data_IF_254317320557
#
_entry.id   IF_254317320557
#
_cell.length_a   1.000
_cell.length_b   1.000
_cell.length_c   1.000
_cell.angle_alpha   90.00
_cell.angle_beta   90.00
_cell.angle_gamma   90.00
#
_symmetry.space_group_name_H-M   'P 1'
#
loop_
_entity.id
_entity.type
_entity.pdbx_description
1 polymer ?
#
# COMPACT_ATOMS: atom_id res chain seq x y z
N UNK A 1 13.89 -28.23 -8.52
CA UNK A 1 14.33 -28.79 -7.30
C UNK A 1 14.23 -27.40 -6.57
N UNK A 2 14.30 -26.99 -4.90
CA UNK A 2 14.19 -26.20 -4.55
C UNK A 2 15.84 -25.90 -4.60
N UNK A 3 16.16 -24.60 -4.34
CA UNK A 3 17.04 -23.68 -4.22
C UNK A 3 17.03 -22.86 -3.33
N UNK A 4 18.73 -22.08 -2.39
CA UNK A 4 18.67 -21.03 -1.41
C UNK A 4 20.09 -20.55 -1.41
N UNK A 5 19.78 -19.11 -1.61
CA UNK A 5 21.12 -18.59 -1.87
C UNK A 5 21.37 -17.26 -0.75
N UNK A 6 22.43 -16.98 0.18
CA UNK A 6 22.65 -16.07 0.57
C UNK A 6 23.81 -14.72 0.17
N UNK A 7 23.37 -13.52 0.31
CA UNK A 7 24.27 -12.21 0.10
C UNK A 7 24.54 -11.59 1.17
N UNK A 8 25.63 -11.43 1.90
CA UNK A 8 26.20 -10.34 2.59
C UNK A 8 25.17 -8.86 2.54
N UNK A 9 25.52 -8.78 1.43
CA UNK A 9 25.14 -7.05 1.33
C UNK A 9 24.20 -7.59 -0.37
N UNK A 10 23.35 -6.99 -0.27
CA UNK A 10 22.58 -7.25 -1.44
C UNK A 10 21.65 -5.56 -1.39
N UNK A 11 21.54 -4.75 -2.62
CA UNK A 11 20.63 -3.33 -2.62
C UNK A 11 19.65 -3.64 -3.95
N UNK A 12 18.58 -2.87 -4.30
CA UNK A 12 17.25 -2.69 -5.06
C UNK A 12 17.27 -1.38 -4.80
N UNK A 13 17.75 -0.75 -6.23
CA UNK A 13 17.26 0.77 -6.34
C UNK A 13 16.07 0.66 -7.48
N UNK A 14 15.81 2.27 -7.46
CA UNK A 14 14.57 2.23 -8.44
C UNK A 14 14.68 3.69 -8.94
N UNK A 15 14.48 4.10 -10.61
CA UNK A 15 14.47 5.24 -10.89
C UNK A 15 13.58 5.44 -12.10
N UNK A 16 13.02 7.05 -12.30
CA UNK A 16 12.10 7.04 -13.65
C UNK A 16 13.12 7.86 -14.35
N UNK A 17 13.19 7.13 -15.39
CA UNK A 17 14.58 7.57 -16.30
C UNK A 17 13.66 7.83 -18.33
N UNK A 18 14.19 8.84 -18.75
CA UNK A 18 13.19 9.40 -19.81
C UNK A 18 13.87 8.43 -21.27
N UNK A 19 15.18 7.73 -21.14
CA UNK A 19 15.75 6.48 -21.71
C UNK A 19 14.98 5.38 -22.22
N UNK A 20 14.64 5.48 -23.37
CA UNK A 20 14.25 4.07 -23.72
C UNK A 20 15.17 2.98 -23.64
N UNK A 21 14.52 1.51 -22.86
CA UNK A 21 15.56 0.34 -22.85
C UNK A 21 16.77 0.04 -24.40
N UNK A 22 16.53 0.76 -25.55
CA UNK A 22 17.17 0.41 -26.39
C UNK A 22 18.50 1.93 -26.61
N UNK A 23 17.94 2.29 -25.91
CA UNK A 23 18.62 4.16 -25.66
C UNK A 23 19.72 4.10 -24.38
N UNK A 24 19.81 3.44 -23.63
CA UNK A 24 20.51 3.54 -22.22
C UNK A 24 22.49 3.51 -22.41
N UNK A 25 22.90 4.07 -22.02
CA UNK A 25 24.51 4.17 -21.99
C UNK A 25 25.19 2.62 -20.89
N UNK A 26 26.17 2.78 -22.10
CA UNK A 26 27.19 1.94 -21.22
C UNK A 26 27.55 2.63 -20.11
N UNK A 27 27.43 3.46 -19.48
CA UNK A 27 27.80 4.10 -18.36
C UNK A 27 26.64 4.25 -17.48
N UNK A 28 26.44 2.63 -16.42
CA UNK A 28 25.57 2.86 -15.47
C UNK A 28 25.00 4.16 -14.74
N UNK A 29 26.03 5.08 -13.74
CA UNK A 29 25.70 6.09 -13.51
C UNK A 29 25.42 7.02 -14.81
N UNK A 30 25.09 7.01 -15.78
CA UNK A 30 24.26 8.30 -16.73
C UNK A 30 23.25 7.74 -17.21
N UNK A 31 22.72 6.37 -16.61
CA UNK A 31 21.32 5.80 -16.67
C UNK A 31 20.42 6.52 -15.43
N UNK A 32 20.31 6.69 -14.89
CA UNK A 32 20.16 7.01 -12.95
C UNK A 32 19.39 8.02 -13.60
N UNK A 33 17.76 8.34 -13.29
CA UNK A 33 17.44 9.85 -13.15
C UNK A 33 17.55 10.68 -12.01
N UNK A 34 16.90 11.35 -11.37
CA UNK A 34 17.11 12.39 -10.52
C UNK A 34 16.34 12.17 -8.91
N UNK A 35 15.22 10.96 -9.23
CA UNK A 35 14.50 10.75 -8.29
C UNK A 35 15.22 9.13 -7.62
N UNK A 36 16.69 8.67 -7.98
CA UNK A 36 17.18 6.98 -7.41
C UNK A 36 16.98 7.23 -5.77
N UNK A 37 16.25 6.34 -5.51
CA UNK A 37 15.92 5.71 -4.48
C UNK A 37 16.74 4.01 -4.34
N UNK A 38 16.59 3.96 -3.17
CA UNK A 38 17.40 3.12 -2.53
C UNK A 38 16.39 2.16 -1.91
N UNK A 39 15.22 1.38 -2.58
CA UNK A 39 14.10 0.72 -1.42
C UNK A 39 14.40 -0.99 -0.70
N UNK A 40 15.89 -1.15 -1.14
CA UNK A 40 16.02 -2.72 -0.42
C UNK A 40 17.44 -2.84 -0.12
N UNK A 41 18.25 -3.06 1.02
CA UNK A 41 19.63 -2.70 1.40
C UNK A 41 19.33 -4.04 2.58
N UNK A 42 20.77 -4.78 2.41
CA UNK A 42 21.38 -5.33 3.34
C UNK A 42 21.26 -6.30 2.97
N UNK A 43 21.96 -7.58 4.00
CA UNK A 43 22.38 -9.38 3.85
C UNK A 43 20.79 -9.90 3.84
N UNK A 44 20.62 -10.57 2.72
CA UNK A 44 19.34 -11.46 2.62
C UNK A 44 19.86 -13.06 2.36
N UNK A 45 18.78 -13.76 2.51
CA UNK A 45 18.96 -14.96 1.99
C UNK A 45 17.39 -15.61 1.29
N UNK A 46 17.33 -16.13 -0.05
CA UNK A 46 16.63 -16.38 -1.04
C UNK A 46 16.69 -17.63 -0.88
N UNK A 47 15.12 -18.27 -0.83
CA UNK A 47 14.70 -19.52 -1.09
C UNK A 47 13.84 -19.68 -2.03
N UNK A 48 14.56 -20.83 -3.16
CA UNK A 48 13.08 -20.86 -4.27
C UNK A 48 12.65 -22.72 -3.65
N UNK A 49 11.27 -22.58 -3.93
CA UNK A 49 10.61 -23.55 -3.72
C UNK A 49 10.72 -24.06 -5.30
N UNK A 50 11.45 -23.97 -6.07
CA UNK A 50 10.69 -24.29 -7.80
C UNK A 50 9.60 -24.90 -8.23
N UNK A 51 8.02 -24.27 -7.40
CA UNK A 51 7.37 -25.13 -8.28
C UNK A 51 6.29 -24.76 -9.24
N UNK A 52 5.38 -24.90 -10.12
CA UNK A 52 5.09 -24.83 -11.33
C UNK A 52 4.80 -26.20 -12.06
N UNK A 53 3.82 -25.55 -13.48
CA UNK A 53 4.60 -26.88 -14.00
C UNK A 53 5.90 -27.98 -14.69
N UNK A 54 6.05 -28.85 -14.69
CA UNK A 54 7.21 -29.38 -15.06
C UNK A 54 7.92 -28.40 -16.41
N UNK A 55 7.13 -28.45 -17.74
CA UNK A 55 7.61 -27.83 -18.77
C UNK A 55 7.10 -26.23 -18.81
N UNK A 56 6.60 -25.41 -17.77
CA UNK A 56 5.77 -24.34 -17.79
C UNK A 56 6.73 -23.49 -16.83
N UNK A 57 6.59 -21.85 -16.55
CA UNK A 57 7.34 -20.68 -16.02
C UNK A 57 6.84 -21.47 -14.45
N UNK A 58 8.09 -20.70 -13.22
CA UNK A 58 7.30 -21.04 -11.86
C UNK A 58 6.57 -20.14 -10.94
N UNK A 59 6.32 -20.33 -10.27
CA UNK A 59 6.07 -19.40 -9.33
C UNK A 59 6.58 -18.71 -9.30
N UNK A 60 6.06 -17.20 -8.45
CA UNK A 60 6.66 -16.19 -8.17
C UNK A 60 7.23 -15.96 -6.75
N UNK A 61 7.79 -17.23 -6.31
CA UNK A 61 8.21 -17.77 -4.92
C UNK A 61 9.37 -17.12 -4.18
N UNK A 62 10.01 -16.16 -5.30
CA UNK A 62 11.39 -14.80 -4.56
C UNK A 62 10.71 -13.65 -4.11
N UNK A 63 10.39 -12.73 -2.84
CA UNK A 63 9.35 -11.87 -2.69
C UNK A 63 10.82 -11.15 -1.58
N UNK A 64 11.00 -9.85 -2.66
CA UNK A 64 11.79 -8.91 -2.01
C UNK A 64 10.62 -8.07 -1.29
N UNK A 65 10.66 -7.84 -0.19
CA UNK A 65 9.69 -6.59 0.38
C UNK A 65 10.46 -5.17 0.61
N UNK A 66 9.80 -4.10 -0.26
CA UNK A 66 10.95 -2.77 -0.33
C UNK A 66 10.63 -2.64 1.28
N UNK A 67 11.60 -1.81 1.79
CA UNK A 67 11.98 -1.20 3.14
C UNK A 67 11.70 0.25 3.18
N UNK A 68 11.62 0.48 1.77
CA UNK A 68 11.12 1.78 1.71
C UNK A 68 10.57 2.17 0.41
N UNK A 69 9.30 2.87 0.23
CA UNK A 69 8.39 3.57 -0.89
C UNK A 69 8.87 4.04 -1.93
N UNK A 70 8.56 3.34 -3.11
CA UNK A 70 9.07 4.26 -4.55
C UNK A 70 7.59 4.67 -5.40
N UNK A 71 7.42 5.41 -5.77
CA UNK A 71 6.50 6.36 -5.76
C UNK A 71 6.25 5.90 -7.87
N UNK A 72 6.33 5.16 -8.36
CA UNK A 72 6.68 5.66 -10.03
C UNK A 72 4.76 6.39 -10.30
N UNK A 73 5.60 6.94 -11.26
CA UNK A 73 4.69 7.81 -12.04
C UNK A 73 4.84 7.50 -13.29
N UNK A 74 4.24 6.57 -14.37
CA UNK A 74 4.29 6.26 -15.79
C UNK A 74 4.39 7.23 -16.74
N UNK A 75 3.48 8.10 -16.54
CA UNK A 75 3.88 9.80 -17.32
C UNK A 75 5.06 10.42 -17.36
N UNK A 76 5.57 9.95 -16.58
CA UNK A 76 6.70 11.09 -15.85
C UNK A 76 8.31 10.03 -16.74
N UNK A 77 8.52 8.76 -17.25
CA UNK A 77 8.91 7.96 -18.25
C UNK A 77 9.16 6.80 -17.62
N UNK A 78 9.85 5.72 -17.96
CA UNK A 78 10.05 4.59 -17.65
C UNK A 78 10.68 4.26 -16.24
N UNK A 79 10.52 3.02 -15.65
CA UNK A 79 10.87 2.96 -14.09
C UNK A 79 11.90 2.04 -14.69
N UNK A 80 13.37 2.42 -13.88
CA UNK A 80 14.95 1.48 -13.77
C UNK A 80 14.48 0.93 -12.73
N UNK A 81 15.30 -0.20 -12.87
CA UNK A 81 15.37 -1.34 -11.65
C UNK A 81 17.09 -1.80 -11.67
N UNK A 82 17.81 -1.48 -10.44
CA UNK A 82 18.75 -1.47 -10.27
C UNK A 82 19.13 -2.36 -9.14
N UNK A 83 19.69 -3.34 -9.95
CA UNK A 83 20.30 -4.73 -8.54
C UNK A 83 21.69 -4.46 -8.29
N UNK A 84 22.05 -4.56 -7.38
CA UNK A 84 23.31 -4.56 -6.72
C UNK A 84 23.74 -5.06 -5.50
N UNK A 85 24.93 -5.72 -5.37
CA UNK A 85 25.33 -6.83 -4.46
C UNK A 85 26.72 -6.30 -4.27
N UNK A 86 27.17 -6.74 -3.03
CA UNK A 86 28.57 -6.61 -2.43
C UNK A 86 29.56 -8.14 -3.55
N UNK A 87 30.98 -8.09 -2.69
CA UNK A 87 31.55 -9.65 -2.92
C UNK A 87 31.41 -10.72 -2.74
N UNK A 88 31.49 -11.48 -3.72
CA UNK A 88 30.80 -12.68 -3.56
C UNK A 88 30.68 -13.73 -4.98
N UNK A 89 30.88 -15.13 -4.85
CA UNK A 89 30.53 -15.96 -5.64
C UNK A 89 29.20 -16.64 -6.34
N UNK A 90 28.04 -16.54 -5.46
CA UNK A 90 26.88 -16.48 -5.89
C UNK A 90 26.03 -15.51 -6.56
N UNK A 91 26.09 -15.97 -8.06
CA UNK A 91 25.38 -14.81 -8.71
C UNK A 91 23.87 -15.33 -8.23
N UNK A 92 23.16 -14.05 -7.79
CA UNK A 92 21.47 -13.81 -7.87
C UNK A 92 21.12 -13.41 -9.06
N UNK A 93 20.69 -13.62 -9.91
CA UNK A 93 19.93 -13.23 -11.18
C UNK A 93 18.85 -13.47 -11.31
N UNK A 94 18.17 -12.61 -12.03
CA UNK A 94 16.74 -12.65 -12.68
C UNK A 94 17.04 -12.77 -14.26
N UNK A 95 16.37 -13.74 -14.60
CA UNK A 95 15.79 -13.69 -16.04
C UNK A 95 15.26 -13.21 -17.05
N UNK A 96 15.20 -12.76 -18.11
CA UNK A 96 15.12 -11.66 -18.96
C UNK A 96 14.39 -11.91 -20.41
N UNK A 97 13.54 -12.12 -20.98
CA UNK A 97 12.81 -12.50 -22.60
C UNK A 97 13.00 -11.29 -23.47
N UNK A 98 12.65 -12.25 -24.43
CA UNK A 98 12.96 -11.58 -25.88
C UNK A 98 11.53 -11.09 -26.31
N UNK A 99 11.19 -9.92 -25.80
CA UNK A 99 10.06 -9.38 -27.07
C UNK A 99 10.72 -7.93 -27.36
N UNK A 100 10.08 -7.61 -28.37
CA UNK A 100 10.43 -6.12 -28.91
C UNK A 100 9.90 -5.11 -27.44
N UNK A 101 11.14 -4.07 -27.55
CA UNK A 101 11.21 -3.02 -26.41
C UNK A 101 12.27 -3.60 -25.00
N UNK A 102 12.26 -5.02 -25.05
CA UNK A 102 13.44 -5.14 -23.64
C UNK A 102 14.90 -5.19 -23.98
N UNK A 103 15.86 -5.15 -22.99
CA UNK A 103 17.05 -5.23 -23.13
C UNK A 103 17.45 -4.99 -21.34
N UNK A 104 18.11 -5.32 -20.68
CA UNK A 104 19.06 -5.37 -19.63
C UNK A 104 20.62 -5.17 -19.46
N UNK A 105 20.87 -3.94 -19.10
CA UNK A 105 22.44 -3.94 -18.78
C UNK A 105 22.69 -4.52 -17.47
N UNK A 106 23.39 -5.47 -17.57
CA UNK A 106 24.16 -5.43 -16.55
C UNK A 106 25.73 -5.61 -16.79
N UNK A 107 26.66 -5.29 -15.75
CA UNK A 107 28.04 -5.79 -15.34
C UNK A 107 28.28 -6.72 -14.50
N UNK A 108 29.23 -7.57 -14.55
CA UNK A 108 29.90 -8.46 -13.61
C UNK A 108 31.27 -8.63 -13.08
N UNK A 109 31.57 -7.33 -13.22
CA UNK A 109 32.93 -6.73 -12.70
C UNK A 109 33.21 -5.49 -11.46
N UNK A 110 34.04 -5.08 -10.57
CA UNK A 110 34.52 -4.24 -9.58
C UNK A 110 35.24 -3.21 -10.50
N UNK A 111 34.89 -3.22 -11.85
CA UNK A 111 35.58 -2.12 -12.51
C UNK A 111 34.10 -1.16 -13.19
N UNK A 112 34.18 -0.15 -13.59
CA UNK A 112 33.16 0.97 -14.26
C UNK A 112 32.79 0.83 -15.60
N UNK A 113 33.66 -0.47 -16.29
CA UNK A 113 33.28 -1.18 -17.43
C UNK A 113 32.43 -2.26 -17.67
N UNK A 114 31.33 -1.90 -18.30
CA UNK A 114 30.15 -3.14 -18.41
C UNK A 114 30.66 -4.20 -19.16
N UNK A 115 30.56 -5.26 -19.01
CA UNK A 115 30.38 -6.18 -19.88
C UNK A 115 28.99 -6.40 -20.76
N UNK A 116 28.64 -6.27 -21.57
CA UNK A 116 27.72 -6.30 -22.30
C UNK A 116 27.08 -7.91 -22.69
N UNK A 117 26.27 -8.32 -21.40
CA UNK A 117 25.93 -9.77 -21.69
C UNK A 117 24.24 -9.52 -22.36
N UNK A 118 23.81 -9.96 -23.47
CA UNK A 118 22.50 -10.06 -23.69
C UNK A 118 22.69 -11.41 -23.43
N UNK A 119 21.72 -11.85 -21.78
CA UNK A 119 21.37 -13.06 -21.38
C UNK A 119 19.80 -13.52 -22.00
N UNK A 120 18.99 -14.72 -21.68
CA UNK A 120 17.62 -14.72 -21.61
C UNK A 120 16.74 -15.07 -20.64
N UNK A 121 15.26 -14.86 -20.40
CA UNK A 121 14.58 -15.31 -19.63
C UNK A 121 13.31 -14.98 -18.94
N UNK A 122 13.29 -13.41 -19.07
CA UNK A 122 12.08 -12.95 -17.63
C UNK A 122 10.36 -13.44 -17.81
N UNK A 123 9.72 -13.34 -16.66
CA UNK A 123 9.21 -12.43 -16.15
C UNK A 123 9.32 -11.81 -14.48
N UNK A 124 9.43 -10.35 -14.65
CA UNK A 124 9.55 -10.11 -12.91
C UNK A 124 8.25 -9.19 -12.57
N UNK A 125 7.62 -9.43 -12.23
CA UNK A 125 6.79 -9.14 -11.82
C UNK A 125 6.71 -7.79 -10.71
N UNK A 126 6.31 -6.78 -10.95
CA UNK A 126 6.03 -5.77 -9.68
C UNK A 126 5.16 -5.13 -8.86
N UNK A 127 4.14 -5.45 -7.89
CA UNK A 127 3.39 -5.48 -6.99
C UNK A 127 3.53 -4.09 -7.14
N UNK A 128 2.68 -3.18 -7.73
CA UNK A 128 2.16 -1.74 -7.42
C UNK A 128 1.02 -1.91 -5.99
N UNK A 129 0.99 -0.82 -5.43
CA UNK A 129 0.01 -0.54 -4.53
C UNK A 129 -0.38 1.20 -4.88
N UNK A 130 -1.75 1.25 -4.89
CA UNK A 130 -1.74 2.86 -4.91
C UNK A 130 -0.95 3.70 -3.93
N UNK A 131 -0.58 4.98 -4.75
CA UNK A 131 -0.34 5.93 -3.06
C UNK A 131 -2.14 6.38 -2.21
N UNK A 132 -2.66 6.43 -2.41
CA UNK A 132 -4.19 5.90 -2.12
C UNK A 132 -4.53 4.68 -0.97
N UNK A 133 -4.35 5.15 -0.07
CA UNK A 133 -5.10 4.26 1.16
C UNK A 133 -5.92 3.83 0.69
N UNK A 134 -6.61 2.60 0.68
CA UNK A 134 -8.05 1.97 0.17
C UNK A 134 -8.19 1.96 -1.60
N UNK A 135 -6.95 2.55 -2.34
CA UNK A 135 -7.32 2.19 -3.59
C UNK A 135 -7.04 0.78 -4.51
N UNK A 136 -7.91 -0.18 -4.10
CA UNK A 136 -6.96 -1.38 -4.50
C UNK A 136 -7.86 -2.01 -6.08
N UNK A 137 -8.33 -1.46 -7.09
CA UNK A 137 -8.42 -1.74 -8.29
C UNK A 137 -7.78 -0.68 -9.30
N UNK A 138 -6.61 -0.04 -8.74
CA UNK A 138 -5.37 1.01 -9.18
C UNK A 138 -5.92 1.86 -10.01
N UNK A 139 -7.16 2.67 -10.11
CA UNK A 139 -7.63 3.65 -10.53
C UNK A 139 -7.24 4.92 -10.18
N UNK A 140 -6.41 5.01 -9.38
CA UNK A 140 -5.88 6.30 -8.90
C UNK A 140 -7.24 7.30 -7.97
N UNK A 141 -8.50 6.72 -7.61
CA UNK A 141 -9.34 7.29 -6.61
C UNK A 141 -9.83 6.46 -5.60
N UNK A 142 -10.55 6.85 -4.80
CA UNK A 142 -11.17 5.41 -3.28
C UNK A 142 -12.76 5.88 -3.92
N UNK A 143 -13.20 4.69 -4.29
CA UNK A 143 -14.51 4.83 -4.21
C UNK A 143 -15.83 3.58 -3.86
N UNK A 144 -17.10 3.23 -4.53
CA UNK A 144 -17.87 2.38 -4.17
C UNK A 144 -17.52 1.48 -4.21
N UNK A 145 -16.35 0.96 -5.33
CA UNK A 145 -15.87 -0.11 -6.07
C UNK A 145 -14.97 -0.63 -5.32
N UNK A 146 -13.88 0.11 -4.86
CA UNK A 146 -13.16 -0.22 -3.61
C UNK A 146 -13.56 -0.58 -2.37
N UNK A 147 -15.10 -0.09 -1.59
CA UNK A 147 -15.49 -0.81 -0.39
C UNK A 147 -16.06 -1.75 -0.80
N UNK A 148 -16.82 -2.32 -2.54
CA UNK A 148 -17.39 -3.57 -2.69
C UNK A 148 -16.20 -4.53 -2.50
N UNK A 149 -15.24 -3.85 -3.16
CA UNK A 149 -13.62 -4.92 -3.29
C UNK A 149 -13.13 -5.21 -1.13
N UNK A 150 -13.29 -4.49 -0.85
CA UNK A 150 -12.96 -4.68 0.79
C UNK A 150 -13.97 -5.65 1.12
N UNK A 151 -14.99 -5.37 1.33
CA UNK A 151 -15.99 -5.87 1.95
C UNK A 151 -15.86 -7.59 1.16
N UNK A 152 -16.03 -8.11 0.15
CA UNK A 152 -15.56 -9.09 -0.48
C UNK A 152 -14.44 -9.44 0.07
N UNK A 153 -13.51 -8.81 0.14
CA UNK A 153 -12.02 -9.41 0.54
C UNK A 153 -12.47 -10.18 2.04
N UNK A 154 -13.24 -9.42 2.96
CA UNK A 154 -13.69 -9.30 4.70
C UNK A 154 -14.43 -10.56 4.41
N UNK A 155 -15.11 -11.18 3.41
CA UNK A 155 -16.64 -11.84 3.49
C UNK A 155 -15.95 -13.16 3.04
N UNK A 156 -14.65 -13.33 1.72
CA UNK A 156 -13.85 -14.53 1.94
C UNK A 156 -12.97 -14.19 2.79
N UNK A 157 -12.54 -14.09 3.86
CA UNK A 157 -11.76 -13.47 4.96
C UNK A 157 -10.29 -14.28 4.16
N UNK A 158 -10.02 -13.09 3.79
CA UNK A 158 -8.62 -13.25 2.83
C UNK A 158 -7.49 -12.85 3.58
N UNK A 159 -6.57 -12.86 3.18
CA UNK A 159 -5.19 -12.74 4.42
C UNK A 159 -4.18 -11.79 3.34
N UNK A 160 -4.82 -11.48 2.33
CA UNK A 160 -3.96 -10.41 1.41
C UNK A 160 -3.67 -8.77 2.24
N UNK A 161 -2.58 -8.78 2.83
CA UNK A 161 -2.71 -7.60 3.39
C UNK A 161 -2.27 -6.18 2.69
N UNK A 162 -2.96 -6.33 1.30
CA UNK A 162 -3.43 -4.76 0.32
C UNK A 162 -4.61 -4.57 1.05
N UNK A 163 -5.50 -5.18 1.61
CA UNK A 163 -6.79 -4.72 2.07
C UNK A 163 -7.05 -4.68 3.85
N UNK A 164 -5.44 -4.47 4.22
CA UNK A 164 -4.82 -4.34 5.72
C UNK A 164 -4.90 -2.47 5.80
N UNK A 165 -6.16 -2.00 5.64
CA UNK A 165 -6.34 -0.43 5.75
C UNK A 165 -5.53 -0.21 7.11
N UNK A 166 -6.70 -0.53 7.90
CA UNK A 166 -6.07 -0.49 9.59
C UNK A 166 -4.65 -0.68 9.97
N UNK A 167 -4.23 -1.37 9.34
CA UNK A 167 -2.67 -1.67 9.46
C UNK A 167 -2.24 -2.78 10.75
N UNK A 168 -3.01 -2.89 11.10
CA UNK A 168 -3.32 -3.97 12.21
C UNK A 168 -2.88 -5.23 11.93
N UNK A 169 -2.45 -6.09 10.67
CA UNK A 169 -2.11 -7.07 9.84
C UNK A 169 -3.02 -7.82 10.02
N UNK A 170 -4.64 -7.88 10.15
CA UNK A 170 -5.70 -8.76 9.80
C UNK A 170 -7.12 -8.18 9.14
N UNK A 171 -7.32 -8.57 8.21
CA UNK A 171 -8.16 -7.92 6.92
C UNK A 171 -9.78 -8.30 8.05
N UNK A 172 -9.92 -7.31 7.84
CA UNK A 172 -11.36 -7.40 9.14
C UNK A 172 -12.35 -6.19 9.21
N UNK A 173 -13.79 -5.65 9.92
CA UNK A 173 -14.06 -5.25 9.64
C UNK A 173 -13.93 -3.68 10.21
N UNK A 174 -12.61 -3.88 10.94
CA UNK A 174 -11.69 -2.78 11.30
C UNK A 174 -11.42 -1.84 10.14
N UNK A 175 -11.11 -2.70 8.49
CA UNK A 175 -10.14 -2.08 7.63
C UNK A 175 -11.55 -1.17 7.04
N UNK A 176 -13.09 -1.95 6.55
CA UNK A 176 -13.94 -1.26 6.05
C UNK A 176 -13.94 0.27 7.51
N UNK A 177 -14.30 0.48 8.44
CA UNK A 177 -14.25 1.46 9.42
C UNK A 177 -13.18 2.42 9.04
N UNK A 178 -12.08 2.37 8.60
CA UNK A 178 -10.71 2.95 8.63
C UNK A 178 -11.30 3.43 7.21
N UNK A 179 -11.51 2.63 6.09
CA UNK A 179 -11.70 3.01 4.68
C UNK A 179 -12.90 4.24 4.59
N UNK A 180 -13.89 4.05 5.14
CA UNK A 180 -15.23 4.44 5.04
C UNK A 180 -14.62 6.10 6.15
N UNK A 181 -14.78 5.71 7.04
CA UNK A 181 -14.21 6.68 8.04
C UNK A 181 -12.72 7.53 8.03
N UNK A 182 -11.66 6.95 7.90
CA UNK A 182 -10.72 7.91 8.14
C UNK A 182 -10.22 7.78 6.65
N UNK A 183 -10.38 7.26 5.38
CA UNK A 183 -10.11 7.40 3.99
C UNK A 183 -11.17 8.14 3.73
N UNK A 184 -12.00 8.02 3.38
CA UNK A 184 -13.47 8.70 2.56
C UNK A 184 -13.84 9.67 3.49
N UNK A 185 -13.61 9.67 4.55
CA UNK A 185 -13.94 10.53 5.56
C UNK A 185 -15.77 10.80 5.30
N UNK A 186 -16.31 10.10 5.61
CA UNK A 186 -17.98 9.60 4.92
C UNK A 186 -18.86 9.01 5.89
N UNK A 187 -20.17 9.18 5.87
CA UNK A 187 -20.64 8.10 6.89
C UNK A 187 -21.26 6.53 6.45
N UNK A 188 -21.21 6.04 7.36
CA UNK A 188 -22.05 4.87 7.11
C UNK A 188 -23.45 4.95 6.60
N UNK A 189 -24.05 4.77 5.32
CA UNK A 189 -25.27 5.28 4.83
C UNK A 189 -25.31 6.15 3.46
N UNK A 190 -23.99 7.13 3.44
CA UNK A 190 -23.97 7.93 2.11
C UNK A 190 -23.54 6.90 1.42
N UNK A 191 -24.98 6.62 0.06
CA UNK A 191 -24.44 5.81 -0.40
C UNK A 191 -23.73 5.88 -2.00
N UNK A 192 -23.76 6.87 -2.55
CA UNK A 192 -23.71 7.78 -3.51
C UNK A 192 -22.00 8.49 -3.40
N UNK A 193 -21.01 8.40 -2.25
CA UNK A 193 -20.24 8.98 -1.62
C UNK A 193 -19.93 10.53 -1.74
N UNK A 194 -21.12 11.20 -1.40
CA UNK A 194 -21.00 12.55 -1.48
C UNK A 194 -20.69 13.52 -0.17
N UNK A 195 -20.75 12.76 0.33
CA UNK A 195 -20.18 13.20 1.89
C UNK A 195 -21.10 13.18 3.01
N UNK A 196 -22.48 12.84 2.56
CA UNK A 196 -24.00 13.27 3.24
C UNK A 196 -24.26 11.54 3.10
N UNK A 197 -25.00 11.21 4.71
CA UNK A 197 -26.21 10.31 4.40
C UNK A 197 -27.20 11.46 4.93
N UNK A 198 -28.17 11.51 4.12
CA UNK A 198 -29.25 11.77 3.99
C UNK A 198 -30.99 10.96 3.25
N UNK A 199 -31.64 11.70 3.06
CA UNK A 199 -33.13 11.05 2.41
C UNK A 199 -32.80 10.73 0.80
N UNK A 200 -32.17 11.43 0.03
CA UNK A 200 -30.98 11.24 -1.29
C UNK A 200 -31.13 9.93 -1.00
N UNK A 201 -30.05 8.76 -0.32
CA UNK A 201 -28.94 7.66 -0.07
C UNK A 201 -30.39 6.44 -0.22
N UNK A 202 -30.88 6.91 1.03
CA UNK A 202 -32.63 5.73 1.32
C UNK A 202 -32.92 5.80 -0.19
N UNK A 203 -33.42 6.41 -0.81
CA UNK A 203 -34.32 6.61 -1.75
C UNK A 203 -32.93 6.01 -3.07
N UNK A 204 -31.99 6.31 -2.77
CA UNK A 204 -31.49 5.69 -3.52
C UNK A 204 -31.15 3.86 -4.20
N UNK A 205 -30.92 3.43 -2.75
CA UNK A 205 -30.74 1.97 -2.22
C UNK A 205 -32.04 1.61 -2.01
N UNK A 206 -33.28 2.19 -2.08
CA UNK A 206 -35.00 1.61 -1.93
C UNK A 206 -35.01 0.92 -3.36
N UNK A 207 -34.82 2.58 -4.46
CA UNK A 207 -34.98 2.11 -5.89
C UNK A 207 -34.10 0.93 -6.12
N UNK A 208 -33.22 0.30 -6.05
CA UNK A 208 -32.56 -0.81 -6.61
C UNK A 208 -33.28 -2.32 -6.22
N UNK A 209 -33.80 -2.01 -5.52
CA UNK A 209 -35.27 -3.31 -5.00
C UNK A 209 -34.50 -4.25 -4.40
N UNK A 210 -33.90 -3.96 -3.50
CA UNK A 210 -32.65 -5.21 -2.34
C UNK A 210 -33.06 -5.51 -1.70
N UNK A 211 -34.08 -4.86 -0.89
CA UNK A 211 -34.08 -4.65 0.51
C UNK A 211 -34.96 -5.48 0.75
N UNK A 212 -34.65 -6.74 2.38
CA UNK A 212 -34.96 -7.59 2.37
C UNK A 212 -35.73 -8.77 1.63
N UNK A 213 -34.75 -8.68 0.13
CA UNK A 213 -35.68 -9.56 -1.00
C UNK A 213 -35.44 -11.08 -1.08
N UNK A 214 -34.46 -11.61 -0.47
CA UNK A 214 -33.51 -12.99 0.22
C UNK A 214 -32.90 -13.20 -0.98
N UNK A 215 -32.68 -12.62 -2.08
CA UNK A 215 -31.31 -12.81 -2.91
C UNK A 215 -30.11 -12.81 -2.91
N UNK A 216 -29.43 -13.55 -2.28
CA UNK A 216 -28.18 -13.57 -1.19
C UNK A 216 -26.66 -13.38 -2.14
N UNK A 217 -26.23 -12.45 -1.80
CA UNK A 217 -25.24 -11.75 -2.11
C UNK A 217 -25.13 -11.22 -3.49
N UNK A 218 -26.26 -10.10 -3.60
CA UNK A 218 -26.56 -9.37 -4.47
C UNK A 218 -26.19 -7.90 -4.49
N UNK A 219 -26.57 -7.56 -3.04
CA UNK A 219 -26.11 -6.32 -2.74
C UNK A 219 -24.80 -5.53 -2.64
N UNK A 220 -24.62 -4.37 -2.88
CA UNK A 220 -23.36 -3.70 -2.74
C UNK A 220 -23.51 -2.59 -1.76
N UNK A 221 -22.58 -1.46 -1.64
CA UNK A 221 -22.17 -0.31 -1.08
C UNK A 221 -23.52 0.41 -1.38
N UNK A 222 -23.63 0.91 -2.49
CA UNK A 222 -24.23 1.22 -2.94
C UNK A 222 -25.32 1.11 -3.38
N UNK A 223 -25.93 0.19 -3.01
CA UNK A 223 -27.77 -0.75 -3.24
C UNK A 223 -28.13 -0.96 -1.75
N UNK A 224 -26.68 -0.98 -1.00
CA UNK A 224 -27.39 -1.05 0.49
C UNK A 224 -26.46 -1.68 1.67
N UNK A 225 -25.94 -2.52 1.33
CA UNK A 225 -24.76 -3.49 1.84
C UNK A 225 -24.07 -2.61 3.18
N UNK A 226 -24.05 -2.10 3.82
CA UNK A 226 -23.40 -1.36 4.85
C UNK A 226 -22.61 -2.09 5.65
N UNK A 227 -23.34 -3.03 6.18
CA UNK A 227 -22.68 -4.21 7.37
C UNK A 227 -21.78 -5.21 6.41
N UNK A 228 -21.74 -5.55 5.32
CA UNK A 228 -20.69 -6.30 4.44
C UNK A 228 -20.82 -7.59 4.33
N UNK A 229 -22.34 -8.18 4.43
CA UNK A 229 -22.60 -9.66 4.45
C UNK A 229 -23.06 -9.55 3.24
N UNK A 230 -23.33 -9.03 2.19
CA UNK A 230 -23.64 -9.21 1.36
C UNK A 230 -25.50 -8.94 0.79
N UNK A 231 -26.33 -8.52 1.90
CA UNK A 231 -27.60 -8.73 1.50
C UNK A 231 -27.91 -6.91 1.88
N UNK A 232 -29.03 -6.16 1.77
CA UNK A 232 -29.75 -5.08 2.08
C UNK A 232 -30.82 -5.69 2.62
N UNK A 233 -30.42 -5.05 4.10
CA UNK A 233 -31.54 -5.57 5.15
C UNK A 233 -31.93 -4.73 6.30
N UNK A 234 -31.88 -4.78 7.25
CA UNK A 234 -32.67 -4.09 8.57
C UNK A 234 -31.42 -4.19 9.58
N UNK A 235 -30.45 -4.97 9.20
CA UNK A 235 -29.20 -4.51 9.83
C UNK A 235 -28.38 -3.69 9.25
N UNK A 236 -28.41 -3.30 7.86
CA UNK A 236 -27.33 -2.24 7.22
C UNK A 236 -28.33 -0.77 7.69
N UNK A 237 -28.81 -0.59 8.26
CA UNK A 237 -29.94 0.29 8.48
C UNK A 237 -29.40 0.41 9.37
N UNK A 238 -29.71 -0.44 10.17
CA UNK A 238 -29.08 -0.59 11.68
C UNK A 238 -27.71 0.55 11.91
N UNK A 239 -26.37 -0.42 11.19
CA UNK A 239 -25.41 0.26 10.81
C UNK A 239 -25.22 1.65 10.92
N UNK A 240 -25.85 1.97 9.67
CA UNK A 240 -26.02 3.30 9.05
C UNK A 240 -26.44 4.55 9.94
N UNK A 241 -27.69 4.13 10.85
CA UNK A 241 -28.39 4.81 11.58
C UNK A 241 -27.63 4.96 13.33
N UNK A 242 -26.84 4.25 13.48
CA UNK A 242 -25.69 3.55 14.73
C UNK A 242 -24.54 4.38 14.31
N UNK A 243 -23.98 4.94 13.46
CA UNK A 243 -23.21 5.92 13.05
C UNK A 243 -23.33 7.17 13.07
N UNK A 244 -24.88 7.50 12.96
CA UNK A 244 -25.43 8.72 13.52
C UNK A 244 -25.37 10.28 12.77
N UNK A 245 -24.97 9.97 11.38
CA UNK A 245 -24.32 10.79 10.62
C UNK A 245 -25.86 11.35 9.40
N UNK A 246 -27.18 10.95 9.61
CA UNK A 246 -28.29 11.23 8.95
C UNK A 246 -28.75 12.43 9.25
N UNK A 247 -28.84 13.25 7.99
CA UNK A 247 -29.27 14.55 7.69
C UNK A 247 -27.69 15.09 8.70
N UNK A 248 -26.74 15.30 9.11
CA UNK A 248 -25.85 16.10 9.47
C UNK A 248 -25.35 16.48 8.49
N UNK A 249 -25.40 16.63 7.25
CA UNK A 249 -24.02 16.66 6.22
C UNK A 249 -22.94 16.56 6.50
N UNK A 250 -21.92 16.68 5.20
CA UNK A 250 -21.11 16.26 4.95
C UNK A 250 -19.97 16.22 6.69
N UNK A 251 -19.42 15.20 6.70
CA UNK A 251 -18.64 14.68 7.42
C UNK A 251 -17.26 15.54 7.72
N UNK A 252 -17.60 16.54 9.29
CA UNK A 252 -16.54 17.34 9.81
C UNK A 252 -15.64 16.68 10.47
N UNK A 253 -13.98 16.71 9.45
CA UNK A 253 -13.22 15.86 10.67
C UNK A 253 -13.05 16.19 12.10
N UNK A 254 -13.67 15.28 12.85
CA UNK A 254 -12.67 15.61 14.81
C UNK A 254 -11.82 16.57 14.92
N UNK A 255 -12.61 17.82 14.93
CA UNK A 255 -11.48 18.44 15.15
C UNK A 255 -10.48 18.35 16.47
N UNK A 256 -9.00 18.45 15.90
CA UNK A 256 -7.84 17.67 16.76
C UNK A 256 -7.83 18.11 17.73
N UNK A 257 -8.32 17.90 18.94
CA UNK A 257 -7.87 18.68 19.94
C UNK A 257 -6.49 18.80 20.76
N UNK A 258 -6.02 20.04 20.40
CA UNK A 258 -4.87 20.08 21.00
C UNK A 258 -4.23 19.76 22.12
N UNK A 259 -3.80 18.29 21.96
CA UNK A 259 -3.09 18.21 23.46
C UNK A 259 -2.76 19.25 24.61
N UNK A 260 -3.62 18.97 25.93
CA UNK A 260 -3.03 20.41 26.54
C UNK A 260 -1.92 20.36 26.67
N UNK A 261 -0.77 21.28 26.49
CA UNK A 261 0.45 21.42 25.66
C UNK A 261 1.20 20.90 26.83
N UNK A 262 2.36 19.84 26.61
CA UNK A 262 2.62 18.88 28.18
C UNK A 262 3.67 20.07 28.31
N UNK A 263 4.32 20.65 27.37
CA UNK A 263 5.19 21.93 27.63
C UNK A 263 4.90 22.96 28.44
N UNK A 264 3.59 23.21 29.03
CA UNK A 264 3.16 24.17 29.88
C UNK A 264 3.22 23.91 31.69
N UNK A 265 3.17 22.34 31.45
CA UNK A 265 3.05 21.37 32.50
C UNK A 265 4.68 21.17 33.22
N UNK A 266 5.37 21.09 32.11
CA UNK A 266 6.78 20.95 32.21
C UNK A 266 7.62 22.40 32.71
N UNK A 267 7.19 23.11 32.14
CA UNK A 267 7.64 24.90 32.43
C UNK A 267 7.05 25.26 34.08
N UNK A 268 6.07 24.70 34.23
CA UNK A 268 5.23 25.08 35.75
C UNK A 268 6.10 23.89 36.78
N UNK A 269 6.73 22.60 36.62
CA UNK A 269 7.42 21.68 37.80
C UNK A 269 8.94 22.11 37.86
N UNK A 270 9.72 22.90 36.30
CA UNK A 270 10.65 23.55 36.31
C UNK A 270 10.36 24.67 37.10
N UNK A 271 10.16 25.56 36.98
CA UNK A 271 9.84 26.99 37.94
C UNK A 271 9.44 26.40 39.62
N UNK A 272 8.60 25.25 39.38
CA UNK A 272 8.25 24.66 40.91
C UNK A 272 9.82 24.30 41.62
N UNK A 273 10.50 23.27 40.89
CA UNK A 273 11.63 23.03 41.55
C UNK A 273 12.89 24.29 41.90
N UNK A 274 12.82 25.08 40.58
CA UNK A 274 13.46 26.75 41.07
C UNK A 274 13.51 26.93 42.57
N UNK A 275 12.34 27.17 42.57
CA UNK A 275 11.74 27.39 43.74
C UNK A 275 11.94 26.67 44.98
N UNK A 276 12.20 25.68 44.89
CA UNK A 276 12.64 24.56 46.17
C UNK A 276 13.86 25.03 46.36
N UNK A 277 14.89 25.04 45.49
CA UNK A 277 16.01 24.99 45.67
C UNK A 277 16.60 25.97 46.06
N UNK A 278 16.11 27.47 45.71
CA UNK A 278 16.47 28.66 46.28
C UNK A 278 15.95 28.85 47.48
N UNK A 279 15.17 28.37 47.95
CA UNK A 279 14.70 28.05 49.98
C UNK A 279 15.55 27.11 50.40
N UNK A 280 16.15 26.39 50.08
CA UNK A 280 17.31 25.66 50.72
C UNK A 280 18.48 26.35 50.76
N UNK A 281 19.44 27.49 50.12
CA UNK A 281 20.41 28.23 50.21
C UNK A 281 20.29 28.96 51.04
N UNK A 282 19.36 29.86 51.25
CA UNK A 282 19.04 30.71 52.85
C UNK A 282 18.91 30.68 53.87
N UNK A 283 19.19 28.99 54.62
CA UNK A 283 19.70 28.57 55.62
C UNK A 283 20.92 28.06 55.96
N UNK A 284 21.57 28.98 56.05
CA UNK A 284 23.47 28.76 56.75
C UNK A 284 23.42 30.02 57.68
#
# INVERSE_FOLDING_TARGET
>A
MPRTFSASDYEIRLSTIQQTVGSLSNTFASNVGTDEKTVYTGPTTITTGNLGPPEGPKEFDIIFRFQRPFYYEPSRGNLLLEQIRGRGNNFIGFDHHTALGSSLLGAVSSSSQSAVGRLNGTVTKLFFRSSLSGDFDLNDVVDVEDIDALMSAIRDASDDLVFDVDTSGTVNRSDLDALVVQTLNTWFGDADLNGEFNSGDLVAVFTASEYEDGVSNNSTWGTGDWNGDGEFDSGDLGVAFQDGGYEKGTRTEAQVVPEPSSVFVLLLSLVGLQCHFRNRQTRV
#
